data_IF_335199369237
#
_entry.id   IF_335199369237
#
_cell.length_a   1.000
_cell.length_b   1.000
_cell.length_c   1.000
_cell.angle_alpha   90.00
_cell.angle_beta   90.00
_cell.angle_gamma   90.00
#
_symmetry.space_group_name_H-M   'P 1'
#
loop_
_entity.id
_entity.type
_entity.pdbx_description
1 polymer ?
#
# COMPACT_ATOMS: atom_id res chain seq x y z
N UNK A 1 27.60 -18.14 -6.73
CA UNK A 1 26.93 -17.00 -6.58
C UNK A 1 25.80 -17.55 -6.71
N UNK A 2 24.89 -16.99 -5.69
CA UNK A 2 23.13 -17.23 -5.75
C UNK A 2 22.65 -16.18 -6.39
N UNK A 3 21.81 -16.56 -7.26
CA UNK A 3 20.94 -15.92 -8.44
C UNK A 3 20.09 -15.03 -7.71
N UNK A 4 20.54 -13.60 -8.61
CA UNK A 4 20.08 -12.56 -8.17
C UNK A 4 18.45 -12.80 -7.26
N UNK A 5 17.80 -12.90 -7.76
CA UNK A 5 16.42 -13.14 -7.26
C UNK A 5 16.49 -14.16 -5.85
N UNK A 6 17.02 -15.14 -5.83
CA UNK A 6 17.16 -15.34 -4.59
C UNK A 6 17.88 -14.66 -3.13
N UNK A 7 19.06 -14.14 -3.21
CA UNK A 7 19.24 -12.62 -2.83
C UNK A 7 18.36 -11.38 -1.97
N UNK A 8 17.52 -11.57 -3.15
CA UNK A 8 16.10 -10.39 -2.77
C UNK A 8 15.43 -10.65 -2.37
N UNK A 9 15.07 -11.94 -2.35
CA UNK A 9 13.89 -13.16 -1.59
C UNK A 9 14.40 -13.06 0.08
N UNK A 10 16.17 -13.05 0.20
CA UNK A 10 16.32 -13.64 1.42
C UNK A 10 16.35 -12.06 2.39
N UNK A 11 16.62 -11.24 1.91
CA UNK A 11 16.52 -9.96 2.30
C UNK A 11 15.36 -9.41 2.42
N UNK A 12 14.48 -9.32 1.83
CA UNK A 12 12.77 -9.80 1.85
C UNK A 12 12.53 -10.20 3.14
N UNK A 13 12.74 -11.22 3.14
CA UNK A 13 12.02 -12.32 4.13
C UNK A 13 12.65 -11.49 5.65
N UNK A 14 14.42 -11.47 5.36
CA UNK A 14 14.46 -11.34 7.13
C UNK A 14 14.20 -9.88 7.40
N UNK A 15 13.93 -8.92 6.22
CA UNK A 15 12.95 -7.71 6.82
C UNK A 15 11.92 -7.80 7.48
N UNK A 16 11.09 -8.58 6.93
CA UNK A 16 9.88 -8.84 7.56
C UNK A 16 9.80 -9.50 8.63
N UNK A 17 10.32 -10.49 8.67
CA UNK A 17 10.02 -11.29 9.81
C UNK A 17 10.85 -11.19 11.09
N UNK A 18 11.93 -10.29 11.05
CA UNK A 18 12.51 -9.80 12.15
C UNK A 18 13.26 -8.32 11.96
N UNK A 19 11.92 -7.28 11.60
CA UNK A 19 12.11 -6.34 10.91
C UNK A 19 13.10 -5.35 12.33
N UNK A 20 13.90 -4.13 11.79
CA UNK A 20 13.90 -3.29 13.09
C UNK A 20 12.92 -2.31 13.14
N UNK A 21 12.38 -1.78 14.38
CA UNK A 21 11.37 -1.39 14.87
C UNK A 21 11.44 0.15 15.03
N UNK A 22 10.42 0.85 14.73
CA UNK A 22 9.22 0.74 14.28
C UNK A 22 8.83 0.31 12.67
N UNK A 23 8.45 -1.01 12.54
CA UNK A 23 7.91 -1.36 11.36
C UNK A 23 6.86 -1.15 10.54
N UNK A 24 6.57 -0.10 9.68
CA UNK A 24 5.44 0.37 8.76
C UNK A 24 5.42 -0.18 7.66
N UNK A 25 4.29 -1.15 7.62
CA UNK A 25 3.85 -1.85 6.15
C UNK A 25 2.74 -1.22 5.36
N UNK A 26 3.11 -0.68 3.96
CA UNK A 26 2.43 -0.06 2.95
C UNK A 26 1.75 -0.59 1.96
N UNK A 27 0.29 -0.48 1.82
CA UNK A 27 -0.45 -1.51 1.42
C UNK A 27 -1.18 -0.50 0.32
N UNK A 28 -1.59 -0.57 -1.24
CA UNK A 28 -2.48 0.06 -1.89
C UNK A 28 -2.58 -0.72 -3.28
N UNK A 29 -3.39 -0.67 -4.01
CA UNK A 29 -3.68 -1.35 -5.46
C UNK A 29 -5.66 -0.86 -5.37
N UNK A 30 -5.69 -1.96 -6.44
CA UNK A 30 -7.25 -1.74 -6.53
C UNK A 30 -8.59 -2.68 -6.26
N UNK A 31 -7.90 -3.44 -5.72
CA UNK A 31 -8.80 -4.55 -4.88
C UNK A 31 -8.30 -5.44 -3.66
N UNK A 32 -9.46 -4.78 -2.26
CA UNK A 32 -9.02 -5.28 -1.07
C UNK A 32 -8.95 -7.58 -1.21
N UNK A 33 -9.54 -7.95 -1.98
CA UNK A 33 -9.59 -9.12 -1.99
C UNK A 33 -8.21 -9.57 -2.41
N UNK A 34 -7.61 -9.64 -3.04
CA UNK A 34 -6.12 -9.99 -3.56
C UNK A 34 -4.63 -9.59 -2.33
N UNK A 35 -5.22 -9.24 -1.51
CA UNK A 35 -4.09 -8.83 -0.19
C UNK A 35 -4.93 -8.68 0.91
N UNK A 36 -6.43 -9.86 0.79
CA UNK A 36 -6.98 -10.65 2.17
C UNK A 36 -5.65 -10.64 3.42
N UNK A 37 -5.04 -11.90 3.03
CA UNK A 37 -3.90 -12.46 3.15
C UNK A 37 -2.96 -12.42 4.09
N UNK A 38 -2.20 -10.89 3.08
CA UNK A 38 -1.54 -10.35 3.08
C UNK A 38 -1.54 -8.71 4.83
N UNK A 39 -2.91 -8.51 4.54
CA UNK A 39 -3.36 -7.90 5.46
C UNK A 39 -3.40 -8.43 6.62
N UNK A 40 -3.71 -9.32 7.18
CA UNK A 40 -3.98 -10.66 8.14
C UNK A 40 -2.65 -10.64 8.83
N UNK A 41 -1.67 -11.14 7.82
CA UNK A 41 0.17 -11.60 8.39
C UNK A 41 0.79 -10.53 8.44
N UNK A 42 0.54 -9.47 7.93
CA UNK A 42 1.07 -8.39 8.59
C UNK A 42 0.84 -7.47 9.69
N UNK A 43 -0.71 -6.92 9.89
CA UNK A 43 -1.24 -6.83 11.17
C UNK A 43 -0.21 -7.64 12.69
N UNK A 44 0.17 -8.85 12.02
CA UNK A 44 0.64 -9.09 13.50
C UNK A 44 2.06 -9.02 13.71
N UNK A 45 2.58 -8.57 12.58
CA UNK A 45 4.44 -7.93 12.41
C UNK A 45 4.40 -6.96 12.25
N UNK A 46 3.81 -5.78 11.68
CA UNK A 46 3.67 -4.78 11.60
C UNK A 46 3.85 -3.70 13.28
N UNK A 47 4.11 -2.61 13.26
CA UNK A 47 3.75 -1.85 13.87
C UNK A 47 2.56 -1.00 13.09
N UNK A 48 2.51 -0.25 12.84
CA UNK A 48 1.71 0.40 11.75
C UNK A 48 1.21 0.30 10.00
N UNK A 49 -0.18 -0.33 9.94
CA UNK A 49 -0.34 -0.54 8.76
C UNK A 49 -1.11 0.34 7.88
N UNK A 50 -0.68 0.89 6.99
CA UNK A 50 -0.93 1.84 6.11
C UNK A 50 -1.52 1.32 4.31
N UNK A 51 -2.89 2.07 4.80
CA UNK A 51 -3.59 1.19 3.27
C UNK A 51 -4.23 2.51 2.90
N UNK A 52 -4.00 2.50 1.27
CA UNK A 52 -4.46 3.46 0.33
C UNK A 52 -4.60 2.64 -0.90
N UNK A 53 -4.93 3.04 -2.42
CA UNK A 53 -5.43 2.79 -3.37
C UNK A 53 -6.74 3.06 -3.36
N UNK A 54 -7.64 1.73 -4.56
CA UNK A 54 -9.09 1.35 -4.25
C UNK A 54 -9.35 0.52 -3.31
N UNK A 55 -8.63 -0.11 -2.91
CA UNK A 55 -9.35 -0.97 -1.47
C UNK A 55 -9.47 -0.45 -0.51
N UNK A 56 -9.20 0.60 -0.20
CA UNK A 56 -9.22 1.17 1.38
C UNK A 56 -10.61 1.84 1.15
N UNK A 57 -11.66 2.28 0.07
CA UNK A 57 -12.86 2.37 -0.10
C UNK A 57 -13.61 0.99 0.51
N UNK A 58 -13.56 0.10 0.42
CA UNK A 58 -14.06 -0.86 1.15
C UNK A 58 -13.69 -1.27 2.59
N UNK A 59 -12.75 -0.59 2.98
CA UNK A 59 -12.24 0.07 4.85
C UNK A 59 -12.91 0.91 5.04
N UNK A 60 -13.37 2.25 4.02
CA UNK A 60 -14.30 3.16 4.82
C UNK A 60 -15.62 2.87 4.50
N UNK A 61 -16.08 2.21 3.92
CA UNK A 61 -17.54 1.52 3.90
C UNK A 61 -17.60 0.99 4.76
N UNK A 62 -16.78 0.23 5.40
CA UNK A 62 -16.63 -0.70 6.35
C UNK A 62 -17.03 0.06 8.23
N UNK A 63 -16.68 1.61 7.72
CA UNK A 63 -16.27 1.81 8.94
C UNK A 63 -17.98 2.85 9.14
N UNK A 64 -18.76 2.71 7.77
CA UNK A 64 -19.81 3.17 7.12
C UNK A 64 -20.13 4.52 6.82
N UNK A 65 -19.02 4.97 6.29
CA UNK A 65 -18.93 6.15 5.41
C UNK A 65 -19.72 5.94 3.73
N UNK A 66 -20.23 7.09 3.40
CA UNK A 66 -20.70 6.66 1.72
C UNK A 66 -19.09 6.89 1.07
N UNK A 67 -19.00 6.24 0.02
CA UNK A 67 -17.50 6.83 -0.99
C UNK A 67 -18.09 6.67 -2.33
N UNK A 68 -19.31 7.56 -2.85
CA UNK A 68 -20.24 7.65 -3.88
C UNK A 68 -19.71 6.60 -4.83
N UNK A 69 -19.24 6.71 -6.25
CA UNK A 69 -18.93 5.46 -6.74
C UNK A 69 -17.37 4.72 -6.86
N UNK A 70 -16.88 5.34 -5.87
CA UNK A 70 -15.37 4.29 -5.60
C UNK A 70 -16.08 2.83 -5.76
N UNK A 71 -14.00 2.31 -5.62
CA UNK A 71 -14.26 0.81 -6.02
C UNK A 71 -14.12 0.50 -4.39
N UNK A 72 -15.53 -0.44 -4.63
CA UNK A 72 -15.81 -1.62 -3.29
C UNK A 72 -15.76 -2.80 -3.87
N UNK A 73 -15.36 -3.74 -3.07
CA UNK A 73 -15.61 -5.06 -2.84
C UNK A 73 -16.92 -5.60 -1.40
N UNK A 74 -18.24 -5.35 -1.64
CA UNK A 74 -19.30 -5.11 -0.78
C UNK A 74 -19.07 -7.06 -0.05
N UNK A 75 -18.46 -7.89 -0.85
CA UNK A 75 -18.54 -8.95 0.36
C UNK A 75 -17.55 -9.12 1.06
N UNK A 76 -16.48 -8.27 1.16
CA UNK A 76 -15.36 -7.82 2.17
C UNK A 76 -15.68 -6.78 3.11
N UNK A 77 -16.63 -6.50 2.98
CA UNK A 77 -17.28 -5.31 4.08
C UNK A 77 -16.47 -5.98 5.09
N UNK A 78 -17.67 -7.31 5.95
CA UNK A 78 -17.53 -8.06 7.12
C UNK A 78 -15.61 -8.09 7.28
N UNK A 79 -15.14 -8.68 6.53
CA UNK A 79 -13.35 -9.03 6.27
C UNK A 79 -12.64 -7.94 7.07
N UNK A 80 -12.99 -6.28 6.21
CA UNK A 80 -12.11 -5.06 6.56
C UNK A 80 -12.56 -5.41 8.15
N UNK A 81 -14.30 -4.98 8.70
CA UNK A 81 -14.46 -4.80 9.71
C UNK A 81 -13.35 -6.03 11.01
N UNK A 82 -13.23 -6.70 10.83
CA UNK A 82 -12.68 -8.04 11.41
C UNK A 82 -11.35 -7.72 11.61
N UNK A 83 -10.49 -7.15 10.32
CA UNK A 83 -8.89 -6.74 10.52
C UNK A 83 -8.98 -5.00 11.14
N UNK A 84 -10.49 -4.38 11.07
CA UNK A 84 -9.91 -2.90 11.89
C UNK A 84 -9.93 -3.64 13.45
N UNK A 85 -10.66 -4.50 13.83
CA UNK A 85 -11.03 -5.11 15.40
C UNK A 85 -9.42 -5.72 15.98
N UNK A 86 -9.33 -6.44 14.43
CA UNK A 86 -7.67 -7.04 14.92
C UNK A 86 -6.56 -5.96 14.89
N UNK A 87 -6.68 -5.33 14.37
CA UNK A 87 -5.64 -4.05 14.82
C UNK A 87 -5.92 -3.83 15.97
N UNK A 88 -7.13 -2.99 16.78
CA UNK A 88 -7.22 -2.49 18.02
C UNK A 88 -6.55 -3.86 18.79
N UNK A 89 -7.10 -5.03 18.75
CA UNK A 89 -7.11 -6.14 19.89
C UNK A 89 -5.35 -6.36 20.06
N UNK A 90 -4.54 -6.16 18.95
CA UNK A 90 -3.28 -6.36 18.97
C UNK A 90 -2.46 -5.34 18.91
N UNK A 91 -2.96 -3.68 19.79
CA UNK A 91 -2.31 -2.79 19.39
C UNK A 91 -1.48 -2.01 18.47
N UNK A 92 -2.02 -2.54 17.20
CA UNK A 92 -1.48 -2.14 16.40
C UNK A 92 -2.11 -0.41 15.69
N UNK A 93 -1.26 0.51 15.11
CA UNK A 93 -2.27 1.14 13.97
C UNK A 93 -2.41 0.78 12.98
N UNK A 94 -3.16 1.01 12.41
CA UNK A 94 -4.17 1.01 11.17
C UNK A 94 -4.88 2.61 10.71
N UNK A 95 -3.56 2.60 9.39
CA UNK A 95 -3.93 4.43 9.03
C UNK A 95 -4.85 3.67 7.82
N UNK A 96 -5.99 4.77 7.32
CA UNK A 96 -6.96 4.40 6.35
C UNK A 96 -7.16 5.92 5.81
N UNK A 97 -6.92 6.32 4.60
CA UNK A 97 -7.62 7.83 4.05
C UNK A 97 -8.11 8.65 5.22
N UNK A 98 -8.28 9.56 5.28
CA UNK A 98 -9.15 10.81 5.63
C UNK A 98 -9.56 11.97 4.57
N UNK A 99 -8.91 11.66 3.92
CA UNK A 99 -9.38 12.37 2.40
C UNK A 99 -9.01 11.76 1.18
N UNK A 100 -9.73 12.17 0.22
CA UNK A 100 -9.77 11.40 -1.31
C UNK A 100 -9.44 12.46 -2.15
N UNK A 101 -8.70 12.78 -3.24
CA UNK A 101 -8.65 13.23 -4.63
C UNK A 101 -9.84 12.52 -5.50
N UNK A 102 -10.90 13.03 -5.70
CA UNK A 102 -12.22 12.24 -6.69
C UNK A 102 -11.91 13.18 -7.93
N UNK A 103 -12.80 12.31 -8.88
CA UNK A 103 -13.14 12.73 -10.45
C UNK A 103 -14.55 12.54 -10.23
N UNK A 104 -15.28 12.82 -11.49
CA UNK A 104 -16.58 12.77 -12.25
C UNK A 104 -16.82 11.53 -12.64
N UNK A 105 -15.80 11.62 -13.86
CA UNK A 105 -15.48 10.74 -14.95
C UNK A 105 -14.14 9.58 -14.99
N UNK A 106 -14.14 8.51 -14.90
CA UNK A 106 -12.72 7.88 -15.40
C UNK A 106 -11.99 8.50 -16.81
N UNK A 107 -10.65 8.99 -16.47
CA UNK A 107 -10.28 9.51 -17.80
C UNK A 107 -9.58 8.01 -18.73
N UNK A 108 -10.25 8.70 -19.89
CA UNK A 108 -10.02 7.68 -21.28
C UNK A 108 -9.40 8.55 -22.60
N UNK A 109 -7.97 8.29 -22.52
CA UNK A 109 -7.19 7.17 -22.08
C UNK A 109 -6.99 7.73 -20.10
N UNK A 110 -6.50 6.61 -19.93
CA UNK A 110 -5.94 6.66 -18.49
C UNK A 110 -5.28 7.65 -18.40
N UNK A 111 -4.26 8.42 -19.02
CA UNK A 111 -3.59 9.63 -18.72
C UNK A 111 -4.00 11.09 -19.35
N UNK A 112 -5.10 11.07 -19.78
CA UNK A 112 -5.84 12.15 -19.71
C UNK A 112 -6.32 13.08 -19.06
N UNK A 113 -6.10 14.31 -19.20
CA UNK A 113 -6.67 15.39 -18.39
C UNK A 113 -7.49 15.26 -17.96
N UNK A 114 -7.94 15.49 -16.79
CA UNK A 114 -8.79 15.25 -15.91
C UNK A 114 -8.84 16.16 -14.45
N UNK A 115 -10.56 16.85 -14.23
CA UNK A 115 -10.35 17.87 -13.21
C UNK A 115 -10.59 16.67 -11.78
N UNK A 116 -10.15 17.82 -11.12
CA UNK A 116 -10.09 16.71 -9.31
C UNK A 116 -11.03 17.60 -8.18
N UNK A 117 -11.28 16.82 -7.42
CA UNK A 117 -11.86 17.75 -6.09
C UNK A 117 -11.21 17.05 -5.32
N UNK A 118 -11.04 17.43 -3.94
CA UNK A 118 -10.84 16.85 -2.97
C UNK A 118 -11.68 17.16 -1.36
N UNK A 119 -12.13 15.65 -1.22
CA UNK A 119 -13.04 15.65 -0.21
C UNK A 119 -12.66 14.79 0.94
N UNK A 120 -13.33 15.35 1.96
CA UNK A 120 -13.11 14.85 3.68
C UNK A 120 -13.85 13.38 3.47
N UNK A 121 -13.37 11.85 3.49
CA UNK A 121 -13.88 10.53 3.39
C UNK A 121 -15.67 10.86 4.59
N UNK A 122 -15.66 11.34 5.26
CA UNK A 122 -16.86 11.09 6.00
C UNK A 122 -18.13 12.18 4.83
N UNK A 123 -17.57 12.44 3.81
CA UNK A 123 -18.47 13.98 3.21
C UNK A 123 -18.39 13.65 1.16
N UNK A 124 -18.00 12.34 1.23
CA UNK A 124 -18.10 11.90 -0.63
C UNK A 124 -18.97 12.12 -1.39
N UNK A 125 -19.26 12.83 -2.32
CA UNK A 125 -20.20 13.11 -3.05
C UNK A 125 -20.92 11.82 -3.63
N UNK A 126 -22.09 11.75 -3.65
CA UNK A 126 -22.68 10.23 -4.17
C UNK A 126 -22.42 10.10 -5.89
N UNK A 127 -22.09 10.90 -6.97
CA UNK A 127 -21.31 10.98 -8.22
C UNK A 127 -20.15 10.98 -8.08
N UNK A 128 -19.37 11.22 -7.41
CA UNK A 128 -17.71 11.17 -7.17
C UNK A 128 -17.25 9.82 -7.02
N UNK A 129 -15.96 9.20 -7.65
CA UNK A 129 -15.43 8.55 -7.57
C UNK A 129 -13.74 9.27 -7.33
N UNK A 130 -13.05 8.33 -5.39
CA UNK A 130 -12.18 8.38 -5.02
C UNK A 130 -11.21 7.59 -5.91
N UNK A 131 -9.94 8.63 -6.49
CA UNK A 131 -8.67 7.83 -7.11
C UNK A 131 -7.61 8.03 -6.91
N UNK A 132 -7.15 8.92 -5.83
CA UNK A 132 -6.27 8.94 -5.20
C UNK A 132 -6.34 9.21 -3.65
N UNK A 133 -5.38 9.22 -3.02
CA UNK A 133 -5.25 9.87 -1.16
C UNK A 133 -5.07 11.71 -0.98
N UNK A 134 -6.19 11.85 -0.23
CA UNK A 134 -6.03 13.39 -0.72
C UNK A 134 -4.68 13.97 0.61
N UNK A 135 -4.77 15.14 0.48
CA UNK A 135 -3.31 15.42 1.33
C UNK A 135 -3.10 15.66 2.60
N UNK A 136 -4.07 15.62 2.92
CA UNK A 136 -4.18 15.23 5.02
C UNK A 136 -3.58 13.81 5.10
N UNK A 137 -4.30 13.29 4.27
CA UNK A 137 -3.88 11.50 4.31
C UNK A 137 -2.30 11.22 3.55
N UNK A 138 -1.84 12.11 2.92
CA UNK A 138 -0.33 12.14 2.15
C UNK A 138 0.21 12.11 3.66
N UNK A 139 0.49 14.02 4.12
CA UNK A 139 1.03 14.03 5.19
C UNK A 139 0.50 13.20 5.97
N UNK A 140 -0.30 12.62 6.80
CA UNK A 140 -0.48 11.44 7.85
C UNK A 140 0.52 10.46 7.74
N UNK A 141 -0.07 9.62 5.99
CA UNK A 141 1.17 8.86 6.12
C UNK A 141 2.63 8.74 5.94
N UNK A 142 2.78 9.81 5.25
CA UNK A 142 4.45 10.86 5.49
C UNK A 142 5.24 10.51 6.74
N UNK A 143 4.10 11.24 7.58
CA UNK A 143 4.52 11.42 9.18
C UNK A 143 5.09 9.65 9.92
N UNK A 144 3.84 9.27 9.38
CA UNK A 144 3.94 7.42 9.85
C UNK A 144 5.85 7.07 9.59
N UNK A 145 5.86 7.31 8.26
CA UNK A 145 7.05 6.91 7.51
C UNK A 145 8.43 7.46 8.23
N UNK A 146 8.57 8.86 8.77
CA UNK A 146 9.60 9.74 9.61
C UNK A 146 10.28 8.96 10.52
N UNK A 147 9.11 8.48 11.13
CA UNK A 147 9.82 7.34 12.59
C UNK A 147 9.88 6.07 12.51
N UNK A 148 9.50 5.54 11.06
CA UNK A 148 10.00 4.37 11.02
C UNK A 148 11.29 3.61 10.76
N UNK A 149 11.69 2.50 10.96
CA UNK A 149 13.30 1.85 10.70
C UNK A 149 13.28 1.05 9.63
N UNK A 150 12.18 0.02 9.28
CA UNK A 150 11.59 -0.51 8.24
C UNK A 150 10.40 -0.40 7.54
N UNK A 151 10.64 -0.10 6.44
CA UNK A 151 9.22 0.20 5.82
C UNK A 151 8.88 -0.97 4.30
N UNK A 152 8.22 -1.26 4.44
CA UNK A 152 7.27 -2.32 3.10
C UNK A 152 6.14 -1.54 2.26
N UNK A 153 6.58 -1.37 1.47
CA UNK A 153 5.42 -0.95 0.11
C UNK A 153 4.85 -1.74 -0.87
N UNK A 154 3.73 -2.28 -1.15
CA UNK A 154 3.28 -2.63 -1.97
C UNK A 154 1.97 -2.33 -2.40
N UNK A 155 1.96 -1.67 -3.69
CA UNK A 155 0.67 -1.30 -4.32
C UNK A 155 0.19 0.58 -4.09
N UNK A 156 0.15 1.23 -5.61
CA UNK A 156 0.05 2.16 -5.12
C UNK A 156 -0.83 2.44 -4.67
N UNK A 157 -0.96 4.52 -4.31
CA UNK A 157 -1.41 5.20 -3.46
C UNK A 157 -3.23 5.91 -3.99
N UNK A 158 -3.35 5.74 -5.67
CA UNK A 158 -4.02 6.37 -6.21
C UNK A 158 -3.68 5.53 -8.01
N UNK A 159 -4.33 6.30 -8.94
CA UNK A 159 -4.40 6.09 -10.18
C UNK A 159 -3.26 6.67 -10.94
N UNK A 160 -1.67 6.53 -10.64
CA UNK A 160 -0.57 7.06 -10.52
C UNK A 160 -0.32 7.50 -12.22
N UNK A 161 -0.60 6.41 -12.80
CA UNK A 161 -0.53 6.59 -14.66
C UNK A 161 -1.26 7.78 -15.28
N UNK A 162 -1.96 8.53 -14.39
CA UNK A 162 -2.60 9.62 -14.67
C UNK A 162 -1.74 10.71 -13.64
N UNK A 163 -1.22 11.41 -14.21
CA UNK A 163 0.14 12.93 -13.71
C UNK A 163 -1.05 13.54 -12.54
N UNK A 164 -2.25 13.53 -12.72
CA UNK A 164 -3.21 14.57 -11.68
C UNK A 164 -3.51 13.40 -10.27
N UNK A 165 -3.50 11.99 -10.68
CA UNK A 165 -3.96 11.36 -10.07
C UNK A 165 -2.77 10.51 -9.37
N UNK A 166 -1.83 10.93 -9.73
CA UNK A 166 -0.34 10.47 -9.01
C UNK A 166 -0.01 11.34 -7.49
N UNK A 167 -0.46 12.11 -7.22
CA UNK A 167 0.04 13.41 -6.18
C UNK A 167 0.08 12.31 -4.82
N UNK A 168 -0.58 11.28 -4.24
CA UNK A 168 -0.51 10.60 -3.06
C UNK A 168 0.79 9.24 -3.13
N UNK A 169 0.79 9.34 -4.68
CA UNK A 169 2.15 7.80 -4.77
C UNK A 169 2.85 8.55 -4.84
N UNK A 170 3.47 10.01 -5.20
CA UNK A 170 4.67 10.88 -5.19
C UNK A 170 5.03 11.06 -3.87
N UNK A 171 3.97 11.36 -2.70
CA UNK A 171 3.84 11.80 -1.54
C UNK A 171 4.49 10.97 -0.88
N UNK A 172 4.34 9.62 -0.94
CA UNK A 172 4.62 7.94 -0.13
C UNK A 172 6.01 7.75 -0.45
N UNK A 173 6.27 7.89 -2.01
CA UNK A 173 7.87 7.56 -2.46
C UNK A 173 8.79 8.64 -2.21
N UNK A 174 8.41 9.84 -2.10
CA UNK A 174 9.12 10.82 -1.50
C UNK A 174 9.79 10.78 -0.23
N UNK A 175 8.82 10.73 0.89
CA UNK A 175 8.68 10.02 2.42
C UNK A 175 9.38 9.09 2.28
N UNK A 176 9.48 7.32 1.43
CA UNK A 176 10.32 6.53 1.47
C UNK A 176 11.80 7.40 1.32
N UNK A 177 12.17 8.28 0.21
CA UNK A 177 13.34 8.27 -0.17
C UNK A 177 14.15 9.32 1.01
N UNK A 178 13.25 10.38 1.71
CA UNK A 178 13.48 10.56 2.49
C UNK A 178 13.80 10.08 3.98
N UNK A 179 13.28 9.78 4.23
CA UNK A 179 13.42 8.53 5.71
C UNK A 179 15.24 7.69 5.66
N UNK A 180 15.70 7.49 6.74
CA UNK A 180 16.45 6.57 7.17
C UNK A 180 16.27 5.22 7.23
N UNK A 181 15.01 4.99 7.26
CA UNK A 181 14.76 3.60 7.10
C UNK A 181 14.90 2.68 6.20
N UNK A 182 15.28 1.19 6.00
CA UNK A 182 15.38 0.47 5.46
C UNK A 182 14.30 0.28 4.15
N UNK A 183 13.83 0.68 3.14
CA UNK A 183 12.50 0.71 2.49
C UNK A 183 12.94 -0.79 1.33
N UNK A 184 11.67 -0.91 1.49
CA UNK A 184 11.36 -2.14 0.37
C UNK A 184 10.48 -2.01 0.01
N UNK A 185 10.50 -2.06 -1.90
CA UNK A 185 9.28 -2.12 -2.67
C UNK A 185 9.20 -3.15 -3.24
N UNK A 186 7.67 -3.70 -3.18
CA UNK A 186 7.30 -4.75 -3.72
C UNK A 186 6.24 -4.78 -4.52
N UNK A 187 6.17 -5.67 -5.46
CA UNK A 187 5.04 -5.70 -6.72
C UNK A 187 5.27 -4.97 -8.03
N UNK A 188 5.15 -5.49 -9.09
CA UNK A 188 5.16 -5.15 -10.31
C UNK A 188 5.12 -3.22 -10.23
N UNK A 189 3.66 -2.93 -9.91
CA UNK A 189 3.07 -1.86 -10.06
C UNK A 189 3.62 -0.86 -8.82
N UNK A 190 4.17 -1.22 -7.78
CA UNK A 190 4.88 -0.16 -7.54
C UNK A 190 6.09 0.08 -7.23
N UNK A 191 7.27 -0.94 -7.87
CA UNK A 191 8.11 -1.14 -8.59
C UNK A 191 8.49 0.27 -9.90
N UNK A 192 7.11 -0.05 -10.66
CA UNK A 192 6.90 0.89 -11.64
C UNK A 192 6.49 1.82 -11.09
N UNK A 193 6.06 2.38 -9.90
CA UNK A 193 5.42 3.72 -9.60
C UNK A 193 6.55 4.19 -9.26
N UNK A 194 7.84 3.70 -8.50
CA UNK A 194 8.95 4.44 -8.33
C UNK A 194 10.01 4.81 -9.32
N UNK A 195 10.13 3.56 -9.93
CA UNK A 195 11.12 3.83 -11.44
C UNK A 195 10.20 5.13 -12.10
N UNK A 196 9.17 5.18 -12.64
CA UNK A 196 8.29 6.23 -13.24
C UNK A 196 8.62 7.41 -12.67
N UNK A 197 8.49 8.12 -11.32
CA UNK A 197 8.45 8.85 -10.86
C UNK A 197 9.94 9.10 -10.10
N UNK A 198 10.63 8.91 -10.73
CA UNK A 198 12.59 8.49 -10.18
C UNK A 198 12.57 8.80 -9.13
N UNK A 199 12.06 7.56 -8.05
CA UNK A 199 13.05 7.88 -7.21
C UNK A 199 13.39 6.41 -6.69
N UNK A 200 13.45 5.47 -7.58
CA UNK A 200 14.00 3.85 -7.26
C UNK A 200 15.04 4.11 -7.02
N UNK A 201 16.50 4.76 -6.92
CA UNK A 201 17.60 5.14 -6.67
C UNK A 201 17.38 5.41 -5.30
N UNK A 202 16.41 5.59 -4.81
CA UNK A 202 16.40 6.34 -3.16
C UNK A 202 15.82 5.04 -2.20
N UNK A 203 15.58 4.00 -3.06
CA UNK A 203 14.77 2.92 -1.95
C UNK A 203 16.21 1.47 -2.00
N UNK A 204 15.66 1.05 -0.49
CA UNK A 204 16.93 0.49 -0.42
C UNK A 204 17.29 -1.31 -1.42
N UNK A 205 15.58 -1.40 -1.64
CA UNK A 205 15.38 -2.90 -2.30
C UNK A 205 14.03 -2.51 -3.09
N UNK A 206 14.01 -2.97 -4.25
CA UNK A 206 13.27 -3.20 -5.18
C UNK A 206 12.47 -4.40 -5.96
N UNK A 207 12.02 -4.73 -5.73
CA UNK A 207 11.14 -6.47 -6.23
C UNK A 207 10.18 -6.02 -7.07
N UNK A 208 10.63 -6.41 -8.05
CA UNK A 208 9.64 -7.10 -9.65
C UNK A 208 8.57 -8.26 -9.74
N UNK A 209 8.90 -8.78 -8.68
CA UNK A 209 8.25 -10.34 -8.46
C UNK A 209 6.70 -9.95 -7.89
N UNK A 210 5.80 -9.76 -8.69
CA UNK A 210 4.30 -9.28 -8.12
C UNK A 210 4.13 -10.00 -7.25
N UNK A 211 3.98 -12.02 -7.87
CA UNK A 211 3.16 -12.75 -7.48
C UNK A 211 4.24 -13.64 -6.08
N UNK A 212 5.51 -13.61 -6.20
CA UNK A 212 6.45 -13.25 -4.95
C UNK A 212 6.64 -12.97 -3.62
N UNK A 213 6.45 -11.89 -4.25
CA UNK A 213 6.64 -10.71 -3.03
C UNK A 213 4.89 -11.04 -2.42
N UNK A 214 4.38 -10.88 -2.96
CA UNK A 214 2.56 -11.22 -2.14
C UNK A 214 2.29 -12.64 -1.40
N UNK A 215 2.65 -13.26 -1.95
CA UNK A 215 3.06 -14.75 -1.49
C UNK A 215 4.23 -15.13 -0.13
N UNK A 216 4.76 -14.37 -0.51
CA UNK A 216 5.67 -13.80 0.98
C UNK A 216 5.56 -13.36 2.37
N UNK A 217 4.60 -11.86 1.63
CA UNK A 217 3.95 -11.35 2.61
C UNK A 217 2.29 -11.78 3.11
N UNK A 218 2.28 -12.71 2.74
CA UNK A 218 0.90 -13.88 3.24
C UNK A 218 1.80 -14.92 3.90
N UNK A 219 2.69 -14.78 4.27
CA UNK A 219 3.51 -15.94 4.89
C UNK A 219 3.58 -17.07 4.46
N UNK A 220 3.58 -17.49 2.88
CA UNK A 220 3.86 -18.64 2.69
C UNK A 220 5.17 -18.56 2.12
N UNK A 221 5.71 -19.91 2.37
CA UNK A 221 7.28 -20.41 1.51
C UNK A 221 7.21 -20.67 0.22
N UNK A 222 8.25 -18.97 -0.05
CA UNK A 222 8.63 -19.33 -1.46
C UNK A 222 9.45 -20.45 -1.91
N UNK A 223 9.22 -21.45 -3.23
CA UNK A 223 9.64 -22.97 -3.37
C UNK A 223 10.72 -22.89 -3.65
N UNK A 224 10.93 -21.34 -3.94
CA UNK A 224 12.75 -21.24 -4.51
C UNK A 224 13.72 -20.87 -2.94
N UNK A 225 13.37 -20.77 -1.51
CA UNK A 225 13.94 -20.44 -0.61
C UNK A 225 13.80 -22.08 0.01
N UNK A 226 12.79 -22.34 -0.04
CA UNK A 226 12.81 -23.86 0.71
C UNK A 226 14.16 -24.90 0.20
N UNK A 227 14.16 -24.75 -0.76
CA UNK A 227 15.34 -25.51 -1.88
C UNK A 227 17.08 -25.24 -1.53
N UNK A 228 17.22 -24.01 -0.06
CA UNK A 228 18.22 -23.64 0.02
C UNK A 228 18.49 -23.53 1.37
N UNK A 229 17.53 -23.72 1.99
CA UNK A 229 18.08 -24.51 3.05
C UNK A 229 17.94 -26.01 3.44
N UNK A 230 17.81 -26.32 2.66
CA UNK A 230 18.64 -28.03 2.71
C UNK A 230 20.22 -28.21 2.53
N UNK A 231 20.75 -27.33 2.25
CA UNK A 231 22.36 -27.74 2.01
C UNK A 231 23.15 -27.08 3.13
#
# INVERSE_FOLDING_TARGET
>A
TPKPSSAASDVYKRQVEDPVRPFVAILGGAKVADKLNVISNLLEKCDTLIIGGGMAYTFLKAQGYEIGKSLVDDTKIDYCKEMMEKAEKLGKKLLLPVDSVTIADFPNPIDAPVEVQVYDVTNMPADREGCDIGPKTAALYAEAVKTAKTVVWNGPMGVFENPTLAAGTIAVAKALAETDATTIIGGGDSAAAVNQLGFADKMSHISTGGGASLEFLEGKELPGVAAADDK
#
